data_IF_635167045137
#
_entry.id   IF_635167045137
#
_cell.length_a   1.000
_cell.length_b   1.000
_cell.length_c   1.000
_cell.angle_alpha   90.00
_cell.angle_beta   90.00
_cell.angle_gamma   90.00
#
_symmetry.space_group_name_H-M   'P 1'
#
loop_
_entity.id
_entity.type
_entity.pdbx_description
1 polymer ?
#
# COMPACT_ATOMS: atom_id res chain seq x y z
N UNK A 1 -12.60 1.57 -6.20
CA UNK A 1 -11.55 0.44 -6.31
C UNK A 1 -10.74 1.33 -7.45
N UNK A 2 -9.49 1.56 -6.09
CA UNK A 2 -8.10 2.59 -6.59
C UNK A 2 -7.24 1.31 -7.09
N UNK A 3 -7.38 1.29 -8.71
CA UNK A 3 -6.00 0.30 -9.71
C UNK A 3 -4.87 0.83 -9.54
N UNK A 4 -4.07 0.28 -8.58
CA UNK A 4 -2.39 1.01 -8.57
C UNK A 4 -1.61 0.05 -9.14
N UNK A 5 -2.30 -0.97 -9.93
CA UNK A 5 -1.17 -1.86 -10.89
C UNK A 5 0.05 -1.31 -11.59
N UNK A 6 0.87 -0.09 -11.24
CA UNK A 6 1.85 -0.18 -11.76
C UNK A 6 2.27 1.84 -11.47
N UNK A 7 1.55 2.31 -10.20
CA UNK A 7 1.79 3.13 -10.29
C UNK A 7 3.63 3.57 -9.31
N UNK A 8 4.64 4.03 -10.06
CA UNK A 8 5.79 4.32 -9.96
C UNK A 8 5.28 5.72 -8.10
N UNK A 9 5.16 5.32 -7.26
CA UNK A 9 5.20 5.92 -6.33
C UNK A 9 5.97 6.42 -6.09
N UNK A 10 6.65 7.13 -6.19
CA UNK A 10 7.95 7.98 -6.12
C UNK A 10 7.46 9.12 -4.98
N UNK A 11 8.84 9.28 -4.09
CA UNK A 11 8.78 10.09 -2.73
C UNK A 11 8.46 11.14 -2.71
N UNK A 12 6.74 11.20 -2.82
CA UNK A 12 5.63 12.59 -2.82
C UNK A 12 5.65 12.49 -1.32
N UNK A 13 6.10 13.56 -0.83
CA UNK A 13 5.40 13.70 0.22
C UNK A 13 3.60 13.91 0.50
N UNK A 14 3.35 13.30 0.38
CA UNK A 14 1.66 12.92 -0.57
C UNK A 14 0.84 12.16 0.95
N UNK A 15 -0.15 13.66 1.61
CA UNK A 15 -0.82 12.75 2.81
C UNK A 15 -1.49 11.47 3.14
N UNK A 16 -0.98 10.35 3.94
CA UNK A 16 -1.40 9.32 3.47
C UNK A 16 -2.88 8.52 2.98
N UNK A 17 -1.83 7.86 2.26
CA UNK A 17 -2.33 7.04 0.73
C UNK A 17 -3.60 6.24 1.71
N UNK A 18 -5.24 6.74 1.55
CA UNK A 18 -5.57 5.44 1.72
C UNK A 18 -5.74 4.17 0.84
N UNK A 19 -5.37 2.90 1.31
CA UNK A 19 -4.98 1.85 0.73
C UNK A 19 -6.51 0.92 0.65
N UNK A 20 -7.62 1.03 1.56
CA UNK A 20 -8.79 0.52 2.23
C UNK A 20 -9.42 -0.02 0.66
N UNK A 21 -9.69 -1.32 1.10
CA UNK A 21 -9.90 -2.57 -0.13
C UNK A 21 -9.38 -2.60 -1.58
N UNK A 22 -7.82 -2.39 -1.07
CA UNK A 22 -7.03 -2.33 -2.30
C UNK A 22 -6.21 -3.71 -2.17
N UNK A 23 -6.65 -3.86 -3.88
CA UNK A 23 -5.88 -5.45 -3.98
C UNK A 23 -4.52 -4.67 -5.01
N UNK A 24 -3.43 -5.10 -3.96
CA UNK A 24 -1.82 -5.36 -4.11
C UNK A 24 -1.27 -6.47 -4.74
N UNK A 25 -2.04 -7.44 -4.97
CA UNK A 25 -1.26 -8.86 -4.95
C UNK A 25 -0.51 -9.11 -6.38
N UNK A 26 -0.62 -8.30 -7.05
CA UNK A 26 0.27 -8.00 -8.64
C UNK A 26 1.13 -7.06 -8.14
N UNK A 27 1.32 -6.63 -7.51
CA UNK A 27 2.31 -5.36 -6.78
C UNK A 27 3.48 -5.79 -7.05
N UNK A 28 4.32 -6.19 -7.95
CA UNK A 28 5.46 -6.45 -7.99
C UNK A 28 7.11 -5.76 -7.31
N UNK A 29 6.50 -4.17 -7.55
CA UNK A 29 7.41 -3.30 -6.73
C UNK A 29 6.97 -2.74 -5.73
N UNK A 30 6.22 -2.69 -4.69
CA UNK A 30 5.86 -2.29 -3.40
C UNK A 30 7.14 -2.02 -2.78
N UNK A 31 8.35 -0.99 -3.37
CA UNK A 31 9.55 -0.74 -2.50
C UNK A 31 9.51 0.94 -2.43
N UNK A 32 7.69 1.56 -2.78
CA UNK A 32 8.00 3.11 -2.58
C UNK A 32 6.89 3.07 -1.38
N UNK A 33 7.68 3.94 -0.69
CA UNK A 33 7.05 3.59 1.49
C UNK A 33 5.44 3.82 1.04
N UNK A 34 5.42 3.10 2.04
CA UNK A 34 3.86 3.02 2.22
C UNK A 34 3.53 3.66 3.66
N UNK A 35 4.81 4.14 4.61
CA UNK A 35 4.60 4.37 5.32
C UNK A 35 3.85 5.55 6.11
N UNK A 36 2.60 5.07 7.16
CA UNK A 36 1.41 5.99 7.14
C UNK A 36 0.16 5.72 6.55
N UNK A 37 0.29 5.20 5.45
CA UNK A 37 -0.91 4.64 4.59
C UNK A 37 -1.71 3.75 5.31
N UNK A 38 -3.16 4.59 5.07
CA UNK A 38 -4.16 3.68 5.50
C UNK A 38 -4.48 2.20 5.22
N UNK A 39 -4.51 1.32 5.90
CA UNK A 39 -5.35 -0.02 5.58
C UNK A 39 -6.77 -1.09 5.91
N UNK A 40 -7.55 -1.62 5.55
CA UNK A 40 -8.07 -2.37 6.17
C UNK A 40 -8.00 -4.03 6.17
N UNK A 41 -8.66 -4.35 6.94
CA UNK A 41 -8.91 -6.14 6.75
C UNK A 41 -9.59 -6.65 5.07
N UNK A 42 -9.54 -5.45 4.56
CA UNK A 42 -10.44 -5.66 2.93
C UNK A 42 -8.72 -5.98 2.13
N UNK A 43 -7.35 -5.44 2.66
CA UNK A 43 -6.88 -4.96 1.95
C UNK A 43 -5.99 -5.86 1.88
N UNK A 44 -5.58 -6.46 0.22
CA UNK A 44 -5.09 -7.65 -0.39
C UNK A 44 -3.37 -7.23 -0.53
N UNK A 45 -2.49 -7.80 0.25
CA UNK A 45 -0.83 -7.92 0.03
C UNK A 45 -0.53 -8.48 -0.58
N UNK A 46 1.01 -8.13 -1.30
CA UNK A 46 1.49 -9.27 -2.04
C UNK A 46 2.20 -10.66 -1.15
N UNK A 47 2.61 -11.35 -1.54
CA UNK A 47 2.75 -12.92 -0.77
C UNK A 47 4.36 -12.22 -0.20
N UNK A 48 4.40 -12.34 1.25
CA UNK A 48 6.03 -12.14 1.83
C UNK A 48 5.93 -10.65 2.06
N UNK A 49 4.77 -9.61 1.98
CA UNK A 49 4.76 -8.30 2.17
C UNK A 49 4.36 -8.37 3.87
N UNK A 50 4.84 -7.33 4.53
CA UNK A 50 4.68 -7.12 5.88
C UNK A 50 4.38 -5.87 5.75
N UNK A 51 2.86 -5.32 5.68
CA UNK A 51 2.46 -3.96 6.07
C UNK A 51 2.53 -3.51 6.90
N UNK A 52 3.05 -3.82 8.26
CA UNK A 52 3.41 -3.61 9.62
C UNK A 52 4.73 -2.72 9.63
N UNK A 53 5.79 -3.65 9.01
CA UNK A 53 6.92 -3.49 9.04
C UNK A 53 7.07 -2.09 7.84
N UNK A 54 6.39 -1.85 6.88
CA UNK A 54 6.39 -0.52 5.81
C UNK A 54 5.57 0.28 6.54
N UNK A 55 5.28 0.64 7.89
CA UNK A 55 4.63 1.77 8.41
C UNK A 55 2.99 1.98 8.08
N UNK A 56 2.35 0.83 7.51
CA UNK A 56 0.83 1.12 7.02
C UNK A 56 0.08 1.07 8.26
N UNK A 57 -0.81 1.81 8.44
CA UNK A 57 -1.76 2.15 10.14
C UNK A 57 -3.03 1.26 9.37
N UNK A 58 -3.80 0.02 10.42
CA UNK A 58 -4.86 -0.47 10.18
C UNK A 58 -6.10 0.20 10.98
N UNK A 59 -7.11 0.49 10.15
CA UNK A 59 -8.35 1.46 11.25
C UNK A 59 -9.47 0.87 10.80
#
# INVERSE_FOLDING_TARGET
>A
MANLTGAELKEADLPRKNLTRANLSRANRIRAGLTGAFADEDTIWPEGFDPEAAGVIFG
#
